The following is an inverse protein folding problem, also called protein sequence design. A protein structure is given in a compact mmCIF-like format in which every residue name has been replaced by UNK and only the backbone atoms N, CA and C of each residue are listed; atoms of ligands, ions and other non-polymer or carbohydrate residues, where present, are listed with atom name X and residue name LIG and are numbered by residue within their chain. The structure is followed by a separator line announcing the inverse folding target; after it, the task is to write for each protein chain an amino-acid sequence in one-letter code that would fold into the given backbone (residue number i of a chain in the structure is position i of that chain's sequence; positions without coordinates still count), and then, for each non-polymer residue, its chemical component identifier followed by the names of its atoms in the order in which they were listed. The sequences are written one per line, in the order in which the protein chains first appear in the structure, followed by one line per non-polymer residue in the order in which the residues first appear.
data_IF_036093330859
#
_entry.id   IF_036093330859
#
_cell.length_a   1.000
_cell.length_b   1.000
_cell.length_c   1.000
_cell.angle_alpha   90.00
_cell.angle_beta   90.00
_cell.angle_gamma   90.00
#
_symmetry.space_group_name_H-M   'P 1'
#
loop_
_entity.id
_entity.type
_entity.pdbx_description
1 polymer ?
#
# COMPACT_ATOMS: atom_id res chain seq x y z
N UNK A 1 4.94 -27.91 21.24
CA UNK A 1 6.04 -27.70 20.93
C UNK A 1 5.52 -26.18 20.42
N UNK A 2 6.84 -25.44 21.02
CA UNK A 2 6.95 -23.56 20.52
C UNK A 2 7.30 -23.49 19.38
N UNK A 3 6.55 -22.95 18.87
CA UNK A 3 6.78 -22.60 17.15
C UNK A 3 7.64 -21.67 16.84
N UNK A 4 8.58 -21.94 17.01
CA UNK A 4 10.09 -20.83 16.82
C UNK A 4 10.26 -20.14 15.64
N UNK A 5 9.26 -19.45 15.23
CA UNK A 5 8.95 -18.71 13.87
C UNK A 5 9.74 -17.45 14.21
N UNK A 6 10.30 -16.33 13.45
CA UNK A 6 10.85 -15.05 13.80
C UNK A 6 9.21 -14.67 13.71
N UNK A 7 8.94 -13.57 14.70
CA UNK A 7 7.47 -13.03 14.31
C UNK A 7 8.05 -11.26 14.50
N UNK A 8 7.41 -10.70 13.72
CA UNK A 8 7.24 -9.36 13.76
C UNK A 8 6.68 -8.53 14.12
N UNK A 9 6.76 -7.69 14.72
CA UNK A 9 5.35 -6.65 15.40
C UNK A 9 5.76 -5.21 15.05
N UNK A 10 4.63 -4.31 14.87
CA UNK A 10 4.47 -3.25 14.60
C UNK A 10 3.17 -2.51 14.41
N UNK A 11 2.65 -1.37 15.22
CA UNK A 11 1.63 -0.44 14.81
C UNK A 11 1.70 0.17 13.69
N UNK A 12 0.13 -0.32 13.01
CA UNK A 12 -0.19 -0.08 11.30
C UNK A 12 -1.73 0.80 11.88
N UNK A 13 -1.79 1.25 10.95
CA UNK A 13 -3.29 1.44 10.25
C UNK A 13 -3.66 0.58 9.52
N UNK A 14 -5.05 0.16 9.69
CA UNK A 14 -6.09 -0.48 8.50
C UNK A 14 -7.08 0.23 8.45
N UNK A 15 -7.29 0.11 6.59
CA UNK A 15 -8.49 0.89 6.84
C UNK A 15 -9.58 -0.50 6.94
N UNK A 16 -10.61 0.54 7.02
CA UNK A 16 -11.94 0.10 7.54
C UNK A 16 -13.23 -0.13 6.44
N UNK A 17 -12.77 0.06 5.04
CA UNK A 17 -12.99 -0.38 3.80
C UNK A 17 -11.98 0.08 2.83
N UNK A 18 -12.33 -0.51 1.74
CA UNK A 18 -11.53 -0.43 0.37
C UNK A 18 -12.77 0.09 -0.67
N UNK A 19 -11.55 0.93 -1.18
CA UNK A 19 -12.11 1.40 -2.51
C UNK A 19 -11.00 1.21 -3.86
N UNK A 20 -12.17 0.51 -4.68
CA UNK A 20 -11.81 -0.33 -6.14
C UNK A 20 -11.25 1.12 -7.00
N UNK A 21 -9.85 1.32 -7.50
CA UNK A 21 -9.58 2.19 -8.74
C UNK A 21 -9.40 1.72 -9.91
N UNK A 22 -9.37 2.77 -10.58
CA UNK A 22 -10.08 2.36 -12.00
C UNK A 22 -8.56 2.86 -12.68
N UNK A 23 -8.03 2.59 -13.85
CA UNK A 23 -6.56 2.29 -14.38
C UNK A 23 -5.99 3.94 -14.20
N UNK A 24 -6.94 4.95 -14.47
CA UNK A 24 -6.09 6.59 -14.77
C UNK A 24 -6.01 6.62 -12.61
N UNK A 25 -6.84 6.42 -11.97
CA UNK A 25 -6.56 6.90 -10.45
C UNK A 25 -5.59 5.86 -10.43
N UNK A 26 -5.29 4.89 -10.39
CA UNK A 26 -4.31 3.60 -9.71
C UNK A 26 -3.27 4.34 -10.31
N UNK A 27 -3.04 4.84 -10.92
CA UNK A 27 -1.60 5.41 -12.21
C UNK A 27 -1.16 6.94 -11.37
N UNK A 28 -2.02 7.91 -10.63
CA UNK A 28 -2.45 8.61 -10.14
C UNK A 28 -2.12 8.18 -8.57
N UNK A 29 -2.68 7.85 -7.94
CA UNK A 29 -2.37 7.50 -6.44
C UNK A 29 -1.19 6.09 -6.23
N UNK A 30 -0.55 5.57 -6.95
CA UNK A 30 0.84 4.84 -7.19
C UNK A 30 2.05 6.45 -7.25
N UNK A 31 1.69 7.32 -8.05
CA UNK A 31 2.59 8.12 -8.11
C UNK A 31 2.60 8.93 -7.02
N UNK A 32 1.61 9.41 -6.21
CA UNK A 32 1.11 10.22 -5.24
C UNK A 32 1.91 9.27 -4.08
N UNK A 33 1.99 8.45 -3.64
CA UNK A 33 2.41 7.67 -3.07
C UNK A 33 3.73 7.22 -2.55
N UNK A 34 4.70 7.12 -4.05
CA UNK A 34 5.93 7.25 -3.94
C UNK A 34 6.43 8.53 -3.63
N UNK A 35 5.38 10.06 -4.32
CA UNK A 35 6.14 10.84 -3.59
C UNK A 35 6.20 11.03 -2.60
N UNK A 36 5.39 10.47 -1.66
CA UNK A 36 5.06 10.70 0.13
C UNK A 36 6.42 9.40 0.34
N UNK A 37 6.33 8.58 -0.04
CA UNK A 37 7.05 7.52 0.39
C UNK A 37 8.97 8.04 0.48
N UNK A 38 9.23 8.97 -0.62
CA UNK A 38 10.61 9.14 -0.87
C UNK A 38 10.74 10.82 -0.12
N UNK A 39 9.70 10.89 0.99
CA UNK A 39 9.95 12.27 1.73
C UNK A 39 10.73 12.17 2.85
N UNK A 40 12.08 12.69 3.65
CA UNK A 40 12.63 12.34 4.52
C UNK A 40 11.52 12.09 6.23
N UNK A 41 10.89 13.82 5.83
CA UNK A 41 9.99 13.62 6.54
C UNK A 41 8.69 13.13 7.14
N UNK A 42 7.98 12.18 6.13
CA UNK A 42 7.20 11.10 6.32
C UNK A 42 7.41 9.76 6.66
N UNK A 43 6.98 9.17 7.79
CA UNK A 43 7.47 8.60 8.08
C UNK A 43 6.68 6.75 7.41
N UNK A 44 5.96 6.56 7.47
CA UNK A 44 4.52 5.42 6.94
C UNK A 44 3.48 5.41 5.98
N UNK A 45 3.49 5.86 4.70
CA UNK A 45 2.25 5.54 3.81
C UNK A 45 1.09 4.88 4.16
N UNK A 46 -0.14 5.01 4.15
CA UNK A 46 -1.27 3.81 4.53
C UNK A 46 -2.29 4.35 3.41
N UNK A 47 -3.31 3.64 2.77
CA UNK A 47 -4.22 3.55 1.92
C UNK A 47 -4.96 2.75 2.15
N UNK A 48 -6.50 2.85 0.83
CA UNK A 48 -7.20 1.63 1.16
C UNK A 48 -7.98 1.60 -0.12
N UNK A 49 -6.92 1.99 -1.43
CA UNK A 49 -7.20 1.69 -2.56
C UNK A 49 -6.87 0.22 -2.88
N UNK A 50 -7.49 -0.44 -3.73
CA UNK A 50 -7.24 -1.75 -4.44
C UNK A 50 -7.50 -1.69 -5.40
N UNK A 51 -5.95 -2.17 -5.97
CA UNK A 51 -5.62 -2.20 -7.34
C UNK A 51 -5.97 -3.59 -8.00
N UNK A 52 -6.76 -3.85 -9.29
CA UNK A 52 -6.88 -5.65 -9.73
C UNK A 52 -5.31 -5.31 -9.98
N UNK A 53 -4.95 -7.11 -9.87
CA UNK A 53 -3.35 -7.55 -10.66
C UNK A 53 -3.83 -7.56 -11.57
N UNK A 54 -4.40 -7.87 -12.51
CA UNK A 54 -4.30 -7.55 -13.77
C UNK A 54 -3.59 -5.99 -14.17
N UNK A 55 -4.19 -4.81 -13.58
CA UNK A 55 -3.69 -3.51 -14.10
C UNK A 55 -2.62 -3.09 -13.08
N UNK A 56 -2.11 -3.40 -12.06
CA UNK A 56 -0.91 -3.79 -11.75
C UNK A 56 -0.01 -4.12 -12.59
N UNK A 57 -0.17 -5.41 -12.93
CA UNK A 57 1.27 -5.61 -14.03
C UNK A 57 1.08 -4.99 -15.18
N UNK A 58 0.07 -4.32 -15.47
CA UNK A 58 0.13 -3.08 -17.00
C UNK A 58 0.95 -1.92 -16.69
N UNK A 59 0.69 -1.84 -15.19
CA UNK A 59 1.34 -0.31 -14.64
C UNK A 59 2.92 -0.54 -14.35
N UNK A 60 3.31 -1.82 -14.26
CA UNK A 60 4.96 -2.09 -14.00
C UNK A 60 5.22 -1.46 -14.77
#
# INVERSE_FOLDING_TARGET
EKINLPVKAQLSWKPLNIVNVDKESAHKVIDMVNSLDDHDDVQEVFSNFDIPEELFEELK
#
